data_IF_913564423231
#
_entry.id   IF_913564423231
#
_cell.length_a   1.000
_cell.length_b   1.000
_cell.length_c   1.000
_cell.angle_alpha   90.00
_cell.angle_beta   90.00
_cell.angle_gamma   90.00
#
_symmetry.space_group_name_H-M   'P 1'
#
loop_
_entity.id
_entity.type
_entity.pdbx_description
1 polymer ?
#
# COMPACT_ATOMS: atom_id res chain seq x y z
N UNK A 1 -43.37 -16.58 -12.05
CA UNK A 1 -44.66 -16.11 -12.10
C UNK A 1 -45.13 -15.19 -11.37
N UNK A 2 -45.66 -13.89 -11.45
CA UNK A 2 -45.54 -12.81 -10.18
C UNK A 2 -46.93 -12.78 -9.22
N UNK A 3 -46.85 -12.04 -8.07
CA UNK A 3 -48.03 -12.15 -7.36
C UNK A 3 -47.90 -10.92 -6.55
N UNK A 4 -48.72 -9.83 -7.13
CA UNK A 4 -50.00 -8.86 -6.45
C UNK A 4 -49.50 -8.10 -5.66
N UNK A 5 -49.46 -7.16 -6.07
CA UNK A 5 -50.60 -5.44 -5.00
C UNK A 5 -51.22 -6.23 -3.77
N UNK A 6 -50.72 -5.37 -2.81
CA UNK A 6 -52.44 -4.86 -1.73
C UNK A 6 -52.03 -3.57 -1.13
N UNK A 7 -52.84 -2.72 -1.07
CA UNK A 7 -53.04 -1.39 -0.37
C UNK A 7 -53.45 -1.05 0.47
N UNK A 8 -53.40 -0.75 1.80
CA UNK A 8 -54.64 -0.33 3.17
C UNK A 8 -54.63 0.74 3.36
N UNK A 9 -55.48 1.62 3.75
CA UNK A 9 -56.46 2.84 3.98
C UNK A 9 -56.86 2.09 5.24
N UNK A 10 -56.80 3.41 6.15
CA UNK A 10 -57.28 3.19 7.50
C UNK A 10 -57.66 4.88 7.96
N UNK A 11 -59.08 4.55 8.56
CA UNK A 11 -59.60 6.14 8.72
C UNK A 11 -59.87 6.10 10.10
N UNK A 12 -59.96 7.49 10.49
CA UNK A 12 -60.64 7.88 11.83
C UNK A 12 -61.85 7.56 12.40
N UNK A 13 -62.04 7.30 13.83
CA UNK A 13 -63.82 7.96 14.07
C UNK A 13 -63.28 9.02 15.04
N UNK A 14 -64.44 9.99 14.85
CA UNK A 14 -64.59 11.12 15.80
C UNK A 14 -65.55 10.57 17.25
N UNK A 15 -65.41 11.10 17.71
CA UNK A 15 -65.96 10.79 19.18
C UNK A 15 -66.17 12.28 20.14
N UNK A 16 -67.62 12.57 20.24
CA UNK A 16 -68.09 13.54 20.80
C UNK A 16 -68.74 12.94 22.15
N UNK A 17 -68.29 13.72 23.58
CA UNK A 17 -69.36 13.66 24.70
C UNK A 17 -69.60 14.51 25.78
N UNK A 18 -70.78 14.73 25.98
CA UNK A 18 -71.12 16.31 26.57
C UNK A 18 -70.84 15.66 28.23
N UNK A 19 -70.91 16.76 29.00
CA UNK A 19 -71.21 16.81 30.78
C UNK A 19 -71.48 18.06 31.17
N UNK A 20 -72.41 18.07 31.85
CA UNK A 20 -72.41 20.06 32.57
C UNK A 20 -72.69 19.16 34.19
N UNK A 21 -72.08 20.44 35.19
CA UNK A 21 -72.42 20.55 36.22
C UNK A 21 -71.52 20.95 37.35
N UNK A 22 -71.73 22.21 37.47
CA UNK A 22 -71.02 23.37 38.86
C UNK A 22 -71.14 23.27 40.05
N UNK A 23 -70.29 23.60 40.52
CA UNK A 23 -70.67 24.84 41.56
C UNK A 23 -68.98 25.39 42.44
N UNK A 24 -69.59 26.82 43.03
CA UNK A 24 -68.29 27.97 43.13
C UNK A 24 -67.57 27.60 44.38
N UNK A 25 -66.39 28.38 44.22
CA UNK A 25 -65.40 28.62 45.59
C UNK A 25 -64.78 30.04 44.95
N UNK A 26 -64.63 30.73 45.23
CA UNK A 26 -63.82 32.41 45.19
C UNK A 26 -62.03 32.22 45.35
N UNK A 27 -61.67 31.79 44.04
CA UNK A 27 -60.31 32.10 44.16
C UNK A 27 -59.52 33.22 43.41
N UNK A 28 -58.36 34.40 43.87
CA UNK A 28 -58.31 35.47 43.83
C UNK A 28 -57.90 35.25 42.18
N UNK A 29 -58.50 36.29 41.54
CA UNK A 29 -58.13 36.43 39.99
C UNK A 29 -56.25 37.07 39.67
N UNK A 30 -55.62 36.43 39.94
CA UNK A 30 -54.09 36.25 39.34
C UNK A 30 -54.04 36.45 38.01
N UNK A 31 -54.07 37.73 37.50
CA UNK A 31 -53.92 38.09 35.65
C UNK A 31 -52.82 36.96 35.56
N UNK A 32 -53.59 36.24 34.19
CA UNK A 32 -52.72 35.78 33.56
C UNK A 32 -51.40 36.13 32.82
N UNK A 33 -50.42 35.83 33.56
CA UNK A 33 -49.21 36.23 32.57
C UNK A 33 -49.23 36.42 31.53
N UNK A 34 -48.77 37.36 30.82
CA UNK A 34 -48.74 37.15 28.82
C UNK A 34 -47.77 35.78 28.75
N UNK A 35 -48.25 35.29 27.72
CA UNK A 35 -46.96 34.23 27.25
C UNK A 35 -45.98 35.07 27.18
N UNK A 36 -44.70 33.63 27.90
CA UNK A 36 -43.41 34.16 28.23
C UNK A 36 -42.64 34.57 26.77
N UNK A 37 -42.31 35.39 26.33
CA UNK A 37 -41.65 35.54 24.97
C UNK A 37 -40.56 33.99 24.48
N UNK A 38 -40.57 33.17 23.16
CA UNK A 38 -39.65 32.53 23.63
C UNK A 38 -38.48 32.50 23.47
N UNK A 39 -38.40 31.59 24.10
CA UNK A 39 -36.74 31.32 24.42
C UNK A 39 -35.55 31.60 22.80
N UNK A 40 -34.88 32.62 23.11
CA UNK A 40 -33.83 32.75 22.08
C UNK A 40 -32.38 32.39 21.58
N UNK A 41 -31.98 31.44 20.66
CA UNK A 41 -30.47 31.58 20.67
C UNK A 41 -29.23 32.60 21.73
N UNK A 42 -28.46 31.43 22.13
CA UNK A 42 -27.59 32.25 23.24
C UNK A 42 -26.25 32.15 22.64
N UNK A 43 -26.15 30.61 22.04
CA UNK A 43 -24.43 30.32 21.63
C UNK A 43 -24.79 29.34 20.72
N UNK A 44 -23.78 28.46 19.52
CA UNK A 44 -23.79 27.69 18.90
C UNK A 44 -22.75 26.62 19.23
N UNK A 45 -23.39 25.36 18.77
CA UNK A 45 -22.32 24.21 19.62
C UNK A 45 -22.08 24.04 17.89
N UNK A 46 -20.75 23.37 17.52
CA UNK A 46 -20.56 22.26 16.26
C UNK A 46 -20.01 21.15 16.85
N UNK A 47 -20.15 20.11 15.81
CA UNK A 47 -19.39 18.98 16.29
C UNK A 47 -19.33 18.33 14.82
N UNK A 48 -18.31 17.84 14.74
CA UNK A 48 -18.10 17.11 13.14
C UNK A 48 -18.48 15.63 13.69
N UNK A 49 -18.60 15.13 12.19
CA UNK A 49 -19.32 13.51 12.17
C UNK A 49 -17.32 12.78 11.89
N UNK A 50 -16.85 13.44 11.70
CA UNK A 50 -15.34 12.51 11.84
C UNK A 50 -14.10 13.55 12.59
N UNK A 51 -13.45 13.06 13.23
CA UNK A 51 -12.29 13.61 13.87
C UNK A 51 -11.20 14.44 12.64
N UNK A 52 -10.69 15.80 12.99
CA UNK A 52 -9.84 15.87 11.74
C UNK A 52 -8.33 16.14 12.07
N UNK A 53 -7.37 15.99 11.07
CA UNK A 53 -7.27 16.30 9.49
C UNK A 53 -8.12 15.56 8.84
N UNK A 54 -9.54 16.17 7.74
CA UNK A 54 -9.51 15.01 6.86
C UNK A 54 -8.75 15.31 6.02
N UNK A 55 -8.47 14.45 4.76
CA UNK A 55 -7.84 14.34 3.49
C UNK A 55 -8.38 14.78 2.31
N UNK A 56 -7.33 14.98 1.65
CA UNK A 56 -7.37 15.64 0.60
C UNK A 56 -9.14 14.85 -0.57
N UNK A 57 -9.90 15.51 -0.74
CA UNK A 57 -11.11 14.77 -1.71
C UNK A 57 -12.26 14.08 -0.41
N UNK A 58 -11.88 14.48 0.58
CA UNK A 58 -12.45 13.39 1.63
C UNK A 58 -13.79 14.96 1.86
N UNK A 59 -15.01 14.66 2.64
CA UNK A 59 -16.22 15.14 2.82
C UNK A 59 -16.19 14.99 4.44
N UNK A 60 -16.91 16.40 5.58
CA UNK A 60 -17.19 15.69 6.52
C UNK A 60 -18.27 16.88 7.01
N UNK A 61 -19.37 16.03 7.61
CA UNK A 61 -20.12 16.86 8.25
C UNK A 61 -20.13 17.67 9.56
N UNK A 62 -21.07 18.79 9.09
CA UNK A 62 -20.99 19.58 11.01
C UNK A 62 -22.70 19.52 11.85
N UNK A 63 -22.49 19.36 12.53
CA UNK A 63 -23.92 19.21 12.94
C UNK A 63 -23.64 20.33 14.22
N UNK A 64 -24.50 21.33 13.30
CA UNK A 64 -24.68 22.45 14.41
C UNK A 64 -25.87 22.63 15.23
N UNK A 65 -26.01 22.76 16.50
CA UNK A 65 -26.58 22.56 17.65
C UNK A 65 -26.83 24.37 18.66
N UNK A 66 -27.99 24.86 18.17
CA UNK A 66 -28.35 25.98 18.95
C UNK A 66 -28.43 25.84 20.08
N UNK A 67 -28.26 26.60 21.50
CA UNK A 67 -28.29 26.68 22.61
C UNK A 67 -28.82 27.68 23.06
N UNK A 68 -30.35 27.62 23.82
CA UNK A 68 -31.08 28.63 24.01
C UNK A 68 -31.00 29.19 25.35
N UNK A 69 -31.44 30.40 25.47
CA UNK A 69 -31.68 31.25 26.59
C UNK A 69 -32.67 30.15 28.37
N UNK A 70 -33.28 29.33 27.25
CA UNK A 70 -34.05 28.41 28.90
C UNK A 70 -33.12 26.72 28.56
N UNK A 71 -31.77 27.10 28.04
CA UNK A 71 -30.74 25.97 27.97
C UNK A 71 -30.90 24.87 27.66
N UNK A 72 -32.72 24.83 26.52
CA UNK A 72 -32.53 24.04 25.97
C UNK A 72 -31.87 23.72 24.70
N UNK A 73 -31.29 23.01 23.67
CA UNK A 73 -30.39 22.47 22.57
C UNK A 73 -31.50 22.32 21.30
N UNK A 74 -31.56 22.38 20.11
CA UNK A 74 -31.95 22.71 19.36
C UNK A 74 -31.02 22.16 18.27
N UNK A 75 -31.15 21.00 17.37
CA UNK A 75 -30.42 20.76 16.32
C UNK A 75 -31.00 21.69 15.19
N UNK A 76 -30.15 22.38 14.40
CA UNK A 76 -30.54 23.61 13.39
C UNK A 76 -29.89 22.60 11.97
N UNK A 77 -31.25 23.14 10.93
CA UNK A 77 -30.36 22.38 9.78
C UNK A 77 -29.41 23.22 9.29
N UNK A 78 -28.46 22.59 8.58
CA UNK A 78 -27.34 23.19 7.93
C UNK A 78 -27.40 24.16 6.94
N UNK A 79 -29.10 23.99 6.08
CA UNK A 79 -29.46 24.98 5.03
C UNK A 79 -29.93 26.21 5.67
N UNK A 80 -30.44 26.47 6.74
CA UNK A 80 -30.52 27.60 7.70
C UNK A 80 -29.57 28.10 7.99
N UNK A 81 -28.36 27.65 8.15
CA UNK A 81 -27.35 28.43 8.78
C UNK A 81 -26.43 29.14 7.63
N UNK A 82 -25.50 30.25 8.01
CA UNK A 82 -24.50 30.63 7.37
C UNK A 82 -23.13 30.07 7.27
N UNK A 83 -22.29 29.74 6.56
CA UNK A 83 -21.05 28.70 6.51
C UNK A 83 -20.19 29.97 5.58
N UNK A 84 -19.09 29.90 6.83
CA UNK A 84 -17.76 30.35 5.47
C UNK A 84 -16.63 29.75 6.42
N UNK A 85 -15.92 29.37 5.40
CA UNK A 85 -14.90 28.79 5.37
C UNK A 85 -13.55 30.18 4.99
N UNK A 86 -12.59 30.06 5.88
CA UNK A 86 -11.44 31.34 5.77
C UNK A 86 -10.12 31.05 5.09
N UNK A 87 -10.08 29.76 4.41
CA UNK A 87 -9.66 29.32 3.26
C UNK A 87 -10.21 28.74 2.55
N UNK A 88 -10.51 28.61 1.38
CA UNK A 88 -11.76 28.05 0.60
C UNK A 88 -10.90 27.35 -0.34
N UNK A 89 -9.43 27.49 -0.50
CA UNK A 89 -8.27 26.64 -1.18
C UNK A 89 -8.25 25.82 -0.61
N UNK A 90 -8.40 25.54 0.47
CA UNK A 90 -8.00 24.06 1.45
C UNK A 90 -9.36 23.40 1.52
N UNK A 91 -10.22 24.14 2.34
CA UNK A 91 -11.82 23.81 2.05
C UNK A 91 -12.87 24.52 1.96
N UNK A 92 -13.83 24.42 0.94
CA UNK A 92 -15.50 24.57 0.84
C UNK A 92 -16.10 24.15 1.85
N UNK A 93 -17.11 25.03 2.37
CA UNK A 93 -18.02 24.48 2.83
C UNK A 93 -19.43 24.66 2.45
N UNK A 94 -20.70 24.07 2.14
CA UNK A 94 -22.16 24.43 2.00
C UNK A 94 -23.34 23.35 3.09
N UNK A 95 -24.04 24.45 3.73
CA UNK A 95 -24.95 23.33 4.24
C UNK A 95 -24.78 22.49 5.15
N UNK A 96 -23.56 22.89 6.13
CA UNK A 96 -23.00 21.94 6.78
C UNK A 96 -22.19 20.81 6.47
N UNK A 97 -21.63 20.52 5.24
CA UNK A 97 -21.06 19.33 4.42
C UNK A 97 -19.54 20.25 3.82
N UNK A 98 -18.45 20.05 4.63
CA UNK A 98 -17.42 20.39 4.41
C UNK A 98 -16.92 19.43 3.18
N UNK A 99 -15.96 20.53 2.39
CA UNK A 99 -15.22 19.41 1.14
C UNK A 99 -13.51 19.99 1.06
N UNK A 100 -12.82 18.99 1.34
CA UNK A 100 -11.35 18.85 1.15
C UNK A 100 -10.73 19.37 -0.20
N UNK A 101 -10.47 20.61 -0.67
CA UNK A 101 -9.59 21.05 -2.22
C UNK A 101 -8.56 21.20 -1.95
N UNK A 102 -7.52 21.42 -1.00
CA UNK A 102 -5.71 21.37 -1.33
C UNK A 102 -5.55 21.03 0.30
N UNK A 103 -4.01 20.70 0.37
CA UNK A 103 -3.71 20.80 1.59
C UNK A 103 -3.77 22.00 2.32
N UNK A 104 -3.87 22.29 3.60
CA UNK A 104 -3.85 23.45 4.11
C UNK A 104 -4.40 23.65 5.32
N UNK A 105 -4.65 24.57 6.31
CA UNK A 105 -5.72 24.89 7.54
C UNK A 105 -6.63 25.66 6.65
N UNK A 106 -7.68 25.43 7.59
CA UNK A 106 -8.73 26.33 7.25
C UNK A 106 -9.67 26.30 8.92
N UNK A 107 -10.40 27.42 8.88
CA UNK A 107 -11.74 27.64 9.90
C UNK A 107 -12.58 27.75 9.22
N UNK A 108 -14.07 26.93 9.94
CA UNK A 108 -14.92 26.79 9.65
C UNK A 108 -16.15 27.52 10.32
N UNK A 109 -16.39 28.68 10.35
CA UNK A 109 -17.35 29.66 11.23
C UNK A 109 -18.82 29.13 10.32
N UNK A 110 -20.00 28.59 11.59
CA UNK A 110 -21.33 28.78 11.49
C UNK A 110 -22.03 29.80 11.83
N UNK A 111 -23.05 30.64 11.49
CA UNK A 111 -23.55 31.97 12.32
C UNK A 111 -25.30 31.53 12.11
N UNK A 112 -25.88 31.70 13.48
CA UNK A 112 -27.42 31.02 13.06
C UNK A 112 -27.87 32.20 13.99
N UNK A 113 -29.10 32.82 13.74
CA UNK A 113 -29.66 33.92 14.49
C UNK A 113 -29.04 34.94 15.36
N UNK A 114 -28.24 34.85 15.00
CA UNK A 114 -27.20 36.24 15.42
C UNK A 114 -25.89 35.64 16.23
N UNK A 115 -26.17 34.30 16.40
CA UNK A 115 -25.23 33.72 16.84
C UNK A 115 -24.27 32.69 16.28
N UNK A 116 -22.72 32.60 16.72
CA UNK A 116 -21.17 31.86 15.70
C UNK A 116 -20.83 31.07 16.57
N UNK A 117 -20.42 29.69 15.75
CA UNK A 117 -19.24 28.76 16.48
C UNK A 117 -18.47 28.69 14.97
N UNK A 118 -17.03 28.17 15.61
CA UNK A 118 -16.27 28.24 14.43
C UNK A 118 -15.31 26.96 14.99
N UNK A 119 -14.92 26.06 14.26
CA UNK A 119 -14.35 24.77 13.93
C UNK A 119 -13.18 24.69 13.10
N UNK A 120 -11.68 24.18 13.45
CA UNK A 120 -10.49 24.16 12.83
C UNK A 120 -10.80 22.99 12.15
N UNK A 121 -10.27 23.07 10.48
CA UNK A 121 -10.61 22.09 9.47
C UNK A 121 -9.26 22.07 8.79
N UNK A 122 -8.39 21.35 9.85
CA UNK A 122 -7.28 20.83 8.95
C UNK A 122 -7.13 19.95 7.38
N UNK A 123 -6.69 20.43 6.54
CA UNK A 123 -7.06 19.22 4.86
C UNK A 123 -5.39 19.29 4.97
N UNK A 124 -5.07 17.73 5.02
CA UNK A 124 -3.70 16.91 4.97
C UNK A 124 -3.62 16.04 3.85
N UNK A 125 -2.84 15.88 2.78
CA UNK A 125 -2.85 14.38 2.15
C UNK A 125 -2.75 13.25 2.92
N UNK A 126 -4.02 12.45 3.12
CA UNK A 126 -3.93 11.25 3.67
C UNK A 126 -1.82 10.50 3.38
N UNK A 127 -1.57 10.16 4.25
CA UNK A 127 -0.48 9.11 4.37
C UNK A 127 -1.04 8.00 2.99
N UNK A 128 -0.79 8.18 1.77
CA UNK A 128 -1.04 7.08 1.22
C UNK A 128 -0.68 5.66 2.08
N UNK A 129 -1.61 4.58 2.34
CA UNK A 129 -1.42 3.96 3.17
C UNK A 129 0.05 2.91 2.75
N UNK A 130 0.94 2.92 3.45
CA UNK A 130 2.75 2.54 2.85
C UNK A 130 1.95 1.00 1.78
N UNK A 131 2.44 1.13 0.30
CA UNK A 131 2.09 -0.18 -0.15
C UNK A 131 2.98 -1.22 0.12
N UNK A 132 2.84 -2.29 0.49
CA UNK A 132 3.53 -3.50 0.64
C UNK A 132 3.25 -4.52 -0.19
N UNK A 133 4.48 -5.04 -0.61
CA UNK A 133 4.96 -6.57 -1.86
C UNK A 133 4.18 -7.54 -0.84
N UNK A 134 3.03 -8.39 -1.20
CA UNK A 134 2.68 -9.36 -0.76
C UNK A 134 3.14 -11.08 -1.53
N UNK A 135 3.93 -11.56 -0.86
CA UNK A 135 4.59 -12.87 -2.50
C UNK A 135 4.22 -13.95 -1.72
N UNK A 136 3.45 -14.62 -3.07
CA UNK A 136 2.39 -15.69 -2.38
C UNK A 136 3.20 -16.80 -3.19
N UNK A 137 3.65 -18.07 -2.91
CA UNK A 137 3.82 -19.59 -3.06
C UNK A 137 2.69 -20.11 -3.65
N UNK A 138 2.04 -20.25 -4.55
CA UNK A 138 0.74 -20.92 -4.85
C UNK A 138 1.00 -22.52 -5.35
N UNK A 139 0.14 -23.48 -4.96
CA UNK A 139 0.84 -24.62 -5.53
C UNK A 139 -0.77 -25.59 -5.60
N UNK A 140 -0.86 -26.38 -6.83
CA UNK A 140 -1.80 -26.88 -6.96
C UNK A 140 -2.16 -28.20 -5.88
N UNK A 141 -3.46 -28.90 -5.51
CA UNK A 141 -3.34 -29.55 -4.72
C UNK A 141 -2.95 -30.91 -4.50
N UNK A 142 -2.98 -31.04 -5.49
CA UNK A 142 -1.48 -32.50 -5.50
C UNK A 142 -0.40 -32.37 -5.25
N UNK A 143 0.14 -31.24 -5.53
CA UNK A 143 1.61 -30.96 -4.80
C UNK A 143 1.73 -30.18 -3.70
N UNK A 144 3.24 -31.00 -2.95
CA UNK A 144 3.22 -30.85 -1.18
C UNK A 144 4.35 -29.28 -1.37
N UNK A 145 4.18 -28.53 -0.40
CA UNK A 145 5.12 -27.41 0.01
C UNK A 145 6.34 -28.53 -0.13
N UNK A 146 6.92 -27.16 -0.77
CA UNK A 146 8.25 -27.23 -1.05
C UNK A 146 9.38 -26.60 -0.40
N UNK A 147 9.95 -26.40 1.02
CA UNK A 147 10.92 -25.95 1.46
C UNK A 147 11.59 -24.79 1.12
N UNK A 148 12.52 -25.79 -0.06
CA UNK A 148 13.75 -25.03 -0.86
C UNK A 148 13.07 -24.12 -1.93
N UNK A 149 11.78 -24.32 -2.51
CA UNK A 149 10.96 -23.27 -3.00
C UNK A 149 10.86 -22.18 -2.40
N UNK A 150 10.21 -22.42 -1.03
CA UNK A 150 10.45 -20.77 -0.23
C UNK A 150 11.44 -20.12 0.08
N UNK A 151 12.65 -21.10 0.05
CA UNK A 151 13.80 -20.33 0.61
C UNK A 151 14.43 -20.03 -0.66
N UNK A 152 14.58 -20.17 -1.77
CA UNK A 152 14.41 -19.62 -3.14
C UNK A 152 13.73 -18.20 -3.27
N UNK A 153 12.54 -18.53 -3.20
CA UNK A 153 11.70 -17.08 -3.29
C UNK A 153 11.60 -15.97 -2.56
N UNK A 154 12.27 -16.22 -0.97
CA UNK A 154 12.96 -15.50 0.14
C UNK A 154 14.00 -14.88 -0.49
N UNK A 155 15.32 -16.05 -1.00
CA UNK A 155 16.82 -15.05 -1.36
C UNK A 155 16.08 -14.31 -2.57
N UNK A 156 15.24 -14.82 -3.59
CA UNK A 156 14.87 -13.52 -4.71
C UNK A 156 14.41 -12.00 -4.27
N UNK A 157 13.41 -12.39 -3.11
CA UNK A 157 12.77 -11.33 -2.65
C UNK A 157 14.18 -10.39 -1.82
N UNK A 158 15.12 -10.68 -1.18
CA UNK A 158 15.96 -9.95 -0.58
C UNK A 158 16.95 -9.30 -1.60
N UNK A 159 17.50 -10.23 -2.59
CA UNK A 159 18.06 -10.04 -3.79
C UNK A 159 17.39 -8.45 -4.76
N UNK A 160 16.51 -8.77 -5.18
CA UNK A 160 15.73 -7.60 -5.37
C UNK A 160 15.65 -6.66 -4.50
N UNK A 161 15.22 -6.66 -3.23
CA UNK A 161 15.69 -5.31 -2.41
C UNK A 161 16.93 -5.01 -2.22
N UNK A 162 18.14 -6.02 -2.03
CA UNK A 162 19.31 -4.95 -2.22
C UNK A 162 19.60 -4.30 -3.77
N UNK A 163 19.08 -4.88 -4.58
CA UNK A 163 19.23 -4.30 -6.30
C UNK A 163 18.67 -3.21 -6.17
N UNK A 164 17.46 -2.83 -5.76
CA UNK A 164 16.41 -1.63 -6.10
C UNK A 164 17.30 -0.08 -4.61
N UNK A 165 17.86 -1.09 -3.72
CA UNK A 165 18.48 -0.19 -2.71
C UNK A 165 19.80 0.58 -3.91
N UNK A 166 20.45 -0.23 -4.07
CA UNK A 166 21.85 0.19 -4.91
C UNK A 166 21.04 1.11 -5.88
N UNK A 167 20.08 0.88 -6.74
CA UNK A 167 19.80 1.76 -8.32
C UNK A 167 19.00 3.42 -7.50
N UNK A 168 18.73 3.13 -6.27
CA UNK A 168 17.42 4.18 -6.00
C UNK A 168 17.63 5.18 -4.43
N UNK A 169 19.47 5.06 -4.46
CA UNK A 169 19.93 5.90 -3.19
C UNK A 169 19.41 5.20 -1.92
N UNK A 170 19.23 4.02 -2.02
CA UNK A 170 18.73 3.48 -0.40
C UNK A 170 17.23 2.82 -0.19
N UNK A 171 16.61 3.75 -0.96
CA UNK A 171 15.16 2.79 -1.37
C UNK A 171 14.57 1.63 -2.03
N UNK A 172 13.82 0.69 -1.00
CA UNK A 172 13.20 -0.23 -1.67
C UNK A 172 12.30 -0.61 -0.83
N UNK A 173 11.53 -1.78 -1.37
CA UNK A 173 9.84 -2.25 -1.64
C UNK A 173 10.18 -2.61 0.06
N UNK A 174 9.09 -2.49 0.76
CA UNK A 174 8.54 -3.14 1.66
C UNK A 174 7.86 -4.62 1.60
N UNK A 175 8.10 -5.59 2.50
CA UNK A 175 7.49 -6.51 2.30
C UNK A 175 6.65 -6.58 3.13
N UNK A 176 5.28 -7.68 2.75
CA UNK A 176 4.35 -7.82 3.91
C UNK A 176 5.33 -8.79 5.17
N UNK A 177 5.76 -10.15 4.68
CA UNK A 177 6.81 -10.99 5.38
C UNK A 177 8.10 -11.44 5.17
N UNK A 178 8.98 -12.01 5.74
CA UNK A 178 10.50 -12.20 5.20
C UNK A 178 10.51 -13.08 4.55
N UNK A 179 9.45 -14.11 4.42
CA UNK A 179 9.30 -15.44 3.63
C UNK A 179 7.99 -15.44 3.07
N UNK A 180 7.46 -15.86 1.59
CA UNK A 180 6.26 -15.65 1.34
C UNK A 180 5.71 -16.88 1.80
N UNK A 181 4.43 -16.32 2.00
CA UNK A 181 2.67 -16.47 2.26
C UNK A 181 2.91 -18.14 1.45
N UNK A 182 2.35 -19.21 1.94
CA UNK A 182 1.43 -20.36 1.21
C UNK A 182 0.38 -20.34 1.05
N UNK A 183 0.13 -20.46 -0.31
CA UNK A 183 -1.23 -21.37 -0.46
C UNK A 183 -1.59 -22.54 -1.30
N UNK A 184 -2.36 -23.70 -0.26
CA UNK A 184 -2.78 -24.64 -1.97
C UNK A 184 -4.11 -24.08 -2.55
N UNK A 185 -3.64 -24.72 -3.43
CA UNK A 185 -4.83 -24.04 -4.64
C UNK A 185 -6.08 -25.51 -4.21
N UNK A 186 -6.96 -25.07 -4.66
CA UNK A 186 -8.17 -26.29 -4.51
C UNK A 186 -8.15 -27.22 -5.26
N UNK A 187 -7.72 -27.16 -6.67
CA UNK A 187 -7.39 -28.27 -7.50
C UNK A 187 -6.17 -29.02 -8.29
N UNK A 188 -6.19 -29.99 -8.57
CA UNK A 188 -5.11 -30.43 -9.43
C UNK A 188 -4.41 -29.93 -10.40
N UNK A 189 -2.73 -29.87 -10.28
CA UNK A 189 -1.68 -29.76 -11.34
C UNK A 189 -2.55 -29.67 -13.30
N UNK A 190 -3.33 -30.72 -12.91
CA UNK A 190 -3.52 -30.86 -14.59
C UNK A 190 -4.81 -29.64 -14.78
N UNK A 191 -5.29 -29.53 -14.24
CA UNK A 191 -6.42 -28.57 -14.08
C UNK A 191 -5.94 -27.22 -14.18
N UNK A 192 -4.64 -26.52 -13.69
CA UNK A 192 -4.12 -25.37 -14.01
C UNK A 192 -2.94 -25.54 -14.95
N UNK A 193 -2.77 -26.77 -15.82
CA UNK A 193 -2.17 -26.99 -16.80
C UNK A 193 -2.40 -26.74 -18.52
N UNK A 194 -3.56 -26.03 -18.23
CA UNK A 194 -4.82 -25.90 -19.70
C UNK A 194 -5.58 -24.94 -19.44
N UNK A 195 -6.10 -24.26 -20.72
CA UNK A 195 -6.48 -22.98 -21.20
C UNK A 195 -5.46 -21.71 -21.10
N UNK A 196 -6.45 -20.85 -19.50
CA UNK A 196 -6.08 -19.80 -18.67
C UNK A 196 -5.17 -19.85 -17.61
N UNK A 197 -4.12 -19.97 -17.92
CA UNK A 197 -3.44 -20.18 -16.40
C UNK A 197 -3.66 -19.64 -15.39
N UNK A 198 -3.80 -18.03 -16.05
CA UNK A 198 -3.16 -16.56 -15.27
C UNK A 198 -4.85 -16.80 -13.95
N UNK A 199 -6.21 -16.71 -15.14
CA UNK A 199 -6.99 -16.81 -14.47
C UNK A 199 -7.26 -17.90 -13.42
N UNK A 200 -6.94 -18.85 -14.01
CA UNK A 200 -7.16 -20.17 -12.71
C UNK A 200 -6.47 -20.00 -11.71
N UNK A 201 -5.32 -19.41 -11.71
CA UNK A 201 -3.91 -19.22 -10.68
C UNK A 201 -4.94 -18.40 -9.65
N UNK A 202 -5.35 -16.99 -10.23
CA UNK A 202 -6.16 -15.54 -9.41
C UNK A 202 -7.27 -16.47 -8.90
N UNK A 203 -7.95 -17.21 -9.37
CA UNK A 203 -9.36 -17.93 -8.84
C UNK A 203 -8.98 -19.25 -8.42
N UNK A 204 -7.95 -19.72 -8.14
CA UNK A 204 -7.55 -20.90 -7.21
C UNK A 204 -6.58 -20.43 -5.62
N UNK A 205 -6.58 -19.20 -5.76
CA UNK A 205 -5.56 -18.58 -4.25
C UNK A 205 -6.95 -17.42 -3.56
N UNK A 206 -8.24 -17.83 -3.90
CA UNK A 206 -9.09 -16.68 -3.33
C UNK A 206 -9.56 -17.30 -2.21
N UNK A 207 -9.12 -18.27 -1.50
CA UNK A 207 -9.39 -18.91 -0.45
C UNK A 207 -8.48 -18.52 0.61
N UNK A 208 -7.10 -18.67 -0.10
CA UNK A 208 -6.24 -18.27 0.91
C UNK A 208 -5.35 -16.79 0.85
N UNK A 209 -5.57 -16.08 0.23
CA UNK A 209 -5.06 -14.58 -0.42
C UNK A 209 -5.52 -14.02 -1.63
N UNK A 210 -6.70 -13.09 -0.86
CA UNK A 210 -7.63 -12.18 -1.68
C UNK A 210 -6.94 -11.60 -2.72
N UNK A 211 -6.11 -12.19 -3.97
CA UNK A 211 -5.49 -11.72 -4.94
C UNK A 211 -6.05 -10.63 -5.42
N UNK A 212 -6.64 -9.87 -5.84
CA UNK A 212 -7.07 -8.56 -6.46
C UNK A 212 -6.30 -7.31 -7.22
N UNK A 213 -6.26 -7.56 -8.82
CA UNK A 213 -5.67 -6.21 -9.47
C UNK A 213 -6.06 -5.07 -9.13
N UNK A 214 -4.82 -4.44 -8.94
CA UNK A 214 -5.13 -2.64 -8.73
C UNK A 214 -5.25 -2.79 -7.36
N UNK A 215 -5.37 -3.64 -6.28
CA UNK A 215 -5.64 -3.39 -4.94
C UNK A 215 -4.21 -2.16 -4.30
N UNK A 216 -5.58 -1.32 -3.94
CA UNK A 216 -4.62 0.39 -3.14
C UNK A 216 -3.87 -0.02 -1.84
N UNK A 217 -2.24 -0.60 -2.04
CA UNK A 217 -1.52 -0.15 -1.21
C UNK A 217 -0.92 -2.12 -1.31
N UNK A 218 -1.34 -3.17 -2.09
CA UNK A 218 -0.97 -4.27 -1.97
C UNK A 218 -0.32 -4.38 -3.55
N UNK A 219 1.25 -5.13 -3.63
CA UNK A 219 1.54 -5.52 -4.97
C UNK A 219 1.67 -6.54 -4.77
N UNK A 220 1.19 -7.83 -5.12
CA UNK A 220 0.99 -9.33 -5.67
C UNK A 220 2.09 -9.51 -6.27
N UNK A 221 2.65 -10.52 -5.75
CA UNK A 221 3.69 -11.58 -6.64
C UNK A 221 3.51 -13.20 -6.12
N UNK A 222 3.08 -13.56 -7.01
CA UNK A 222 2.62 -15.30 -7.18
C UNK A 222 3.82 -16.07 -7.60
N UNK A 223 4.76 -16.40 -7.27
CA UNK A 223 5.41 -18.10 -7.41
C UNK A 223 4.20 -19.21 -7.78
N UNK A 224 3.61 -19.41 -8.99
CA UNK A 224 2.93 -20.46 -9.10
C UNK A 224 3.68 -21.92 -9.02
N UNK A 225 3.58 -23.11 -8.76
CA UNK A 225 4.14 -24.05 -8.40
C UNK A 225 2.93 -24.74 -9.75
N UNK A 226 3.11 -24.20 -11.22
CA UNK A 226 2.23 -24.54 -11.81
C UNK A 226 3.07 -24.49 -13.09
N UNK A 227 2.56 -25.86 -13.80
CA UNK A 227 3.61 -26.08 -14.92
C UNK A 227 2.67 -25.77 -16.01
N UNK A 228 2.51 -24.87 -17.06
CA UNK A 228 1.97 -24.72 -17.96
C UNK A 228 1.90 -26.25 -19.29
N UNK A 229 0.83 -26.57 -20.31
CA UNK A 229 0.90 -27.07 -21.38
C UNK A 229 1.43 -25.75 -22.34
N UNK A 230 2.56 -26.29 -23.08
CA UNK A 230 3.27 -25.30 -24.11
C UNK A 230 2.40 -24.69 -25.17
N UNK A 231 1.75 -23.45 -25.58
CA UNK A 231 1.46 -22.50 -26.70
C UNK A 231 -0.16 -22.21 -26.03
N UNK A 232 -1.05 -22.68 -24.78
CA UNK A 232 -2.20 -22.39 -23.97
C UNK A 232 -2.35 -20.81 -24.09
N UNK A 233 -3.01 -20.27 -24.40
CA UNK A 233 -3.61 -18.89 -23.57
C UNK A 233 -2.94 -18.12 -22.89
N UNK A 234 -2.72 -17.14 -22.76
CA UNK A 234 -2.17 -16.33 -21.40
C UNK A 234 -1.34 -16.93 -20.30
N UNK A 235 0.12 -17.10 -21.18
CA UNK A 235 1.03 -17.67 -20.34
C UNK A 235 1.23 -17.13 -19.14
N UNK A 236 1.73 -17.77 -17.94
CA UNK A 236 2.32 -16.89 -16.90
C UNK A 236 3.75 -16.38 -17.49
N UNK A 237 4.49 -15.75 -16.16
CA UNK A 237 5.68 -15.08 -16.59
C UNK A 237 5.17 -13.49 -16.80
N UNK A 238 4.40 -12.74 -16.54
CA UNK A 238 4.21 -11.44 -16.98
C UNK A 238 3.25 -10.62 -15.58
N UNK A 239 3.82 -9.61 -15.66
CA UNK A 239 3.41 -8.81 -14.61
C UNK A 239 2.92 -7.16 -14.87
N UNK A 240 1.87 -6.56 -14.27
CA UNK A 240 1.39 -5.23 -14.17
C UNK A 240 -0.05 -5.45 -13.82
N UNK A 241 -0.78 -3.92 -13.51
CA UNK A 241 -2.12 -3.68 -13.00
C UNK A 241 -1.92 -4.58 -11.46
N UNK A 242 -0.92 -3.96 -10.78
CA UNK A 242 -0.46 -4.71 -8.98
C UNK A 242 -0.04 -6.06 -9.06
N UNK A 243 -0.35 -6.77 -9.87
CA UNK A 243 0.22 -8.23 -10.06
C UNK A 243 1.28 -8.45 -11.04
N UNK A 244 1.78 -9.45 -10.48
CA UNK A 244 2.71 -10.85 -11.27
C UNK A 244 2.64 -11.87 -11.00
N UNK A 245 2.50 -13.11 -12.04
CA UNK A 245 2.40 -14.37 -11.78
C UNK A 245 3.39 -14.80 -12.36
N UNK A 246 4.21 -15.59 -11.87
CA UNK A 246 5.65 -16.86 -12.41
C UNK A 246 5.48 -17.70 -12.39
N UNK A 247 5.97 -18.63 -13.47
CA UNK A 247 5.38 -20.55 -13.35
C UNK A 247 6.28 -21.10 -12.74
N UNK A 248 6.55 -22.31 -12.65
CA UNK A 248 7.02 -23.70 -11.64
C UNK A 248 8.34 -23.29 -12.31
N UNK A 249 9.31 -23.15 -13.88
CA UNK A 249 10.21 -23.30 -14.19
C UNK A 249 11.29 -22.19 -13.36
N UNK A 250 10.64 -21.03 -13.11
CA UNK A 250 11.34 -20.15 -12.10
C UNK A 250 11.59 -20.56 -10.81
N UNK A 251 10.66 -21.33 -9.87
CA UNK A 251 10.91 -21.95 -8.86
C UNK A 251 11.69 -23.13 -8.69
N UNK A 252 11.69 -24.07 -9.63
CA UNK A 252 12.88 -24.94 -10.37
C UNK A 252 14.30 -24.44 -9.88
N UNK A 253 14.76 -22.95 -11.03
CA UNK A 253 15.16 -22.48 -10.70
C UNK A 253 15.98 -21.87 -9.79
N UNK A 254 15.23 -21.37 -9.07
CA UNK A 254 15.71 -20.51 -7.39
C UNK A 254 16.23 -22.19 -6.61
N UNK A 255 15.44 -22.83 -6.79
CA UNK A 255 15.75 -23.80 -6.14
C UNK A 255 16.83 -25.16 -6.38
N UNK A 256 17.71 -24.18 -7.46
CA UNK A 256 18.65 -25.38 -8.30
C UNK A 256 18.44 -26.39 -8.39
N UNK A 257 17.40 -26.50 -9.09
CA UNK A 257 16.85 -28.15 -9.90
C UNK A 257 17.85 -28.35 -10.69
N UNK A 258 18.59 -29.61 -11.12
CA UNK A 258 18.58 -29.72 -12.67
C UNK A 258 18.30 -30.11 -13.56
N UNK A 259 16.96 -30.32 -13.48
CA UNK A 259 15.61 -30.48 -14.50
C UNK A 259 14.76 -29.38 -14.66
N UNK A 260 14.69 -28.50 -14.91
CA UNK A 260 13.95 -27.46 -16.11
C UNK A 260 13.31 -27.42 -16.68
N UNK A 261 11.74 -27.58 -16.67
CA UNK A 261 11.05 -27.86 -18.45
C UNK A 261 10.40 -26.40 -18.78
N UNK A 262 10.77 -25.63 -19.38
CA UNK A 262 10.55 -24.24 -20.33
C UNK A 262 9.68 -24.87 -21.09
N UNK A 263 8.23 -24.09 -21.31
CA UNK A 263 7.60 -24.23 -22.61
C UNK A 263 8.64 -23.68 -24.10
N UNK A 264 9.53 -22.81 -24.14
CA UNK A 264 10.04 -22.59 -24.76
C UNK A 264 11.38 -23.30 -24.93
N UNK A 265 12.08 -24.30 -24.61
CA UNK A 265 13.00 -25.33 -24.81
C UNK A 265 13.43 -25.02 -23.26
N UNK A 266 14.65 -25.77 -23.39
CA UNK A 266 16.12 -25.79 -21.92
C UNK A 266 15.61 -24.31 -21.26
N UNK A 267 15.45 -24.17 -20.28
CA UNK A 267 16.00 -22.56 -19.35
C UNK A 267 16.96 -22.49 -18.94
N UNK A 268 17.63 -21.57 -20.09
CA UNK A 268 18.58 -21.12 -19.30
C UNK A 268 19.17 -20.13 -18.50
N UNK A 269 18.34 -19.73 -17.89
CA UNK A 269 18.02 -18.80 -17.00
C UNK A 269 19.04 -19.07 -15.94
N UNK A 270 19.68 -18.16 -14.93
CA UNK A 270 20.37 -18.37 -13.28
C UNK A 270 19.58 -17.47 -12.67
N UNK A 271 19.63 -17.99 -11.12
CA UNK A 271 19.01 -17.45 -9.69
C UNK A 271 19.09 -16.08 -10.13
N UNK A 272 20.39 -15.49 -10.03
CA UNK A 272 20.33 -13.51 -10.55
C UNK A 272 19.78 -13.31 -11.49
N UNK A 273 19.29 -14.18 -12.38
CA UNK A 273 18.70 -13.90 -13.92
C UNK A 273 16.72 -13.80 -13.03
N UNK A 274 16.48 -14.80 -12.12
CA UNK A 274 15.10 -14.85 -11.56
C UNK A 274 14.57 -13.28 -10.77
N UNK A 275 15.82 -13.43 -10.10
CA UNK A 275 15.77 -12.36 -8.60
C UNK A 275 15.11 -10.92 -9.85
N UNK A 276 15.84 -10.57 -10.74
CA UNK A 276 15.99 -9.63 -11.69
C UNK A 276 14.84 -9.29 -12.04
N UNK A 277 14.32 -10.76 -12.84
CA UNK A 277 12.54 -10.78 -13.60
C UNK A 277 11.77 -10.49 -12.27
N UNK A 278 12.22 -10.84 -11.37
CA UNK A 278 11.00 -10.45 -9.97
C UNK A 278 11.01 -9.21 -10.13
N UNK A 279 12.83 -8.11 -9.83
CA UNK A 279 12.46 -6.56 -9.98
C UNK A 279 11.70 -6.04 -11.04
N UNK A 280 11.65 -6.62 -12.16
CA UNK A 280 11.14 -6.19 -13.39
C UNK A 280 9.70 -6.48 -13.09
N UNK A 281 9.27 -7.38 -12.76
CA UNK A 281 7.43 -7.25 -12.78
C UNK A 281 7.24 -6.36 -11.85
N UNK A 282 7.96 -6.47 -10.57
CA UNK A 282 7.19 -5.49 -9.37
C UNK A 282 7.35 -3.71 -9.83
N UNK A 283 8.54 -3.78 -10.35
CA UNK A 283 8.72 -2.50 -11.48
C UNK A 283 7.03 -2.20 -12.31
N UNK A 284 6.89 -3.20 -13.04
CA UNK A 284 5.60 -2.93 -13.83
C UNK A 284 4.34 -2.62 -12.75
N UNK A 285 4.29 -3.56 -11.84
CA UNK A 285 2.86 -3.37 -10.49
C UNK A 285 3.15 -1.69 -9.78
N UNK A 286 4.59 -1.55 -9.74
CA UNK A 286 4.24 0.01 -9.49
C UNK A 286 4.66 1.11 -10.43
N UNK A 287 4.43 0.47 -11.39
CA UNK A 287 3.45 1.68 -12.81
C UNK A 287 4.81 2.02 -14.00
N UNK A 288 5.56 1.44 -13.52
CA UNK A 288 6.50 1.66 -14.92
C UNK A 288 6.41 0.73 -16.04
N UNK A 289 6.13 1.76 -17.40
CA UNK A 289 6.13 0.79 -18.55
C UNK A 289 7.60 0.20 -18.74
N UNK A 290 7.73 -0.52 -20.50
CA UNK A 290 8.78 -1.13 -20.82
C UNK A 290 9.42 0.71 -21.31
N UNK A 291 10.93 0.57 -21.50
CA UNK A 291 11.88 1.84 -22.29
C UNK A 291 11.33 2.38 -23.68
N UNK A 292 10.89 3.46 -23.77
CA UNK A 292 10.59 3.62 -25.51
C UNK A 292 10.86 2.76 -26.40
N UNK A 293 10.10 2.76 -27.56
CA UNK A 293 10.44 1.70 -28.19
C UNK A 293 10.45 0.36 -28.67
N UNK A 294 10.91 -0.04 -27.23
CA UNK A 294 11.03 -1.92 -26.75
C UNK A 294 9.66 -3.03 -27.28
N UNK A 295 8.91 -2.19 -26.90
CA UNK A 295 7.36 -2.97 -27.32
C UNK A 295 7.29 -2.66 -28.72
N UNK A 296 7.65 -1.94 -29.47
CA UNK A 296 7.45 -1.94 -30.97
C UNK A 296 8.69 -2.39 -31.36
N UNK A 297 9.71 -2.83 -30.98
CA UNK A 297 11.21 -3.58 -31.24
C UNK A 297 12.21 -2.44 -32.04
N UNK A 298 12.06 -1.29 -31.96
CA UNK A 298 12.82 -0.51 -32.55
C UNK A 298 14.49 -0.32 -32.24
N UNK A 299 14.87 -0.09 -32.89
CA UNK A 299 16.35 -0.42 -32.84
C UNK A 299 17.20 0.65 -31.75
N UNK A 300 16.42 1.64 -31.37
CA UNK A 300 16.60 2.33 -29.90
C UNK A 300 15.94 2.07 -28.77
N UNK A 301 15.21 0.53 -28.68
CA UNK A 301 15.23 -0.30 -27.60
C UNK A 301 16.47 -0.40 -26.64
N UNK A 302 16.68 0.47 -25.47
CA UNK A 302 17.37 -0.25 -24.38
C UNK A 302 17.46 -1.36 -24.05
N UNK A 303 17.90 -2.35 -24.70
CA UNK A 303 17.54 -3.71 -24.22
C UNK A 303 18.09 -4.31 -22.89
N UNK A 304 19.78 -3.37 -22.31
CA UNK A 304 20.03 -3.44 -21.31
C UNK A 304 19.65 -2.65 -20.16
N UNK A 305 18.59 -1.98 -20.06
CA UNK A 305 17.54 -1.55 -18.82
C UNK A 305 16.76 -2.84 -18.21
N UNK A 306 16.43 -2.83 -16.66
CA UNK A 306 15.99 -3.80 -16.52
C UNK A 306 14.59 -3.89 -16.75
N UNK A 307 13.71 -3.07 -17.18
CA UNK A 307 12.38 -3.06 -17.27
C UNK A 307 12.34 -3.27 -18.91
N UNK A 308 13.91 -3.57 -19.74
CA UNK A 308 13.63 -4.62 -21.22
C UNK A 308 13.91 -6.35 -20.77
N UNK A 309 15.40 -6.17 -21.38
CA UNK A 309 15.92 -7.69 -21.40
C UNK A 309 16.98 -7.36 -20.39
N UNK A 310 17.80 -6.16 -19.79
CA UNK A 310 18.69 -6.55 -18.68
C UNK A 310 18.55 -7.11 -17.86
N UNK A 311 17.28 -7.66 -17.03
CA UNK A 311 17.09 -8.75 -16.21
C UNK A 311 18.14 -9.95 -16.44
N UNK A 312 18.24 -10.22 -17.62
CA UNK A 312 18.80 -11.61 -18.14
C UNK A 312 20.45 -11.82 -17.79
N UNK A 313 21.05 -9.92 -18.08
CA UNK A 313 22.38 -9.95 -17.63
C UNK A 313 22.75 -9.56 -16.59
N UNK A 314 21.81 -9.44 -15.53
CA UNK A 314 22.08 -9.58 -13.91
C UNK A 314 23.50 -9.75 -13.07
N UNK A 315 23.81 -8.95 -12.22
CA UNK A 315 23.99 -7.56 -11.73
C UNK A 315 23.45 -6.23 -12.71
N UNK A 316 24.76 -6.69 -14.46
CA UNK A 316 24.72 -5.76 -14.98
C UNK A 316 23.55 -5.21 -15.47
N UNK A 317 22.88 -4.45 -14.65
CA UNK A 317 21.93 -3.99 -15.66
C UNK A 317 21.29 -2.72 -15.02
N UNK A 318 20.30 -1.71 -15.10
CA UNK A 318 20.01 -0.45 -14.43
C UNK A 318 18.50 0.28 -14.59
N UNK A 319 18.19 1.08 -13.92
CA UNK A 319 16.85 1.74 -14.19
C UNK A 319 17.29 2.90 -14.44
N UNK A 320 16.29 3.50 -15.53
CA UNK A 320 16.98 5.05 -15.94
C UNK A 320 16.40 5.57 -15.35
N UNK A 321 17.44 6.76 -15.92
CA UNK A 321 17.44 7.86 -14.73
C UNK A 321 15.30 8.55 -14.74
N UNK A 322 14.65 8.78 -15.25
CA UNK A 322 13.23 8.48 -15.44
C UNK A 322 12.26 7.73 -14.50
N UNK A 323 12.84 6.05 -15.08
CA UNK A 323 11.98 5.15 -14.05
C UNK A 323 12.72 5.33 -12.61
N UNK A 324 14.13 6.15 -12.39
CA UNK A 324 14.55 5.79 -10.77
C UNK A 324 13.62 7.23 -10.07
N UNK A 325 13.21 8.35 -11.05
CA UNK A 325 12.34 9.19 -10.49
C UNK A 325 11.16 8.94 -10.30
N UNK A 326 10.57 8.07 -11.06
CA UNK A 326 9.36 8.09 -10.95
C UNK A 326 8.91 6.61 -9.57
N UNK A 327 10.10 5.74 -9.36
CA UNK A 327 9.94 4.86 -8.49
C UNK A 327 10.84 5.30 -7.34
N UNK A 328 11.49 6.73 -7.10
CA UNK A 328 11.39 7.00 -5.74
C UNK A 328 10.14 8.55 -5.78
N UNK A 329 9.56 8.13 -6.05
CA UNK A 329 8.06 8.77 -5.66
C UNK A 329 6.89 7.71 -5.48
N UNK A 330 7.63 6.20 -5.76
CA UNK A 330 6.54 5.00 -5.51
C UNK A 330 5.87 4.86 -3.74
N UNK A 331 4.30 4.67 -3.32
CA UNK A 331 4.14 4.41 -2.25
C UNK A 331 4.53 3.42 -1.78
N UNK A 332 5.62 2.30 -2.28
CA UNK A 332 5.79 0.92 -2.21
C UNK A 332 7.18 1.26 -1.91
N UNK A 333 7.85 2.32 -2.13
CA UNK A 333 9.40 2.25 -1.95
C UNK A 333 9.69 3.10 -0.41
N UNK A 334 10.41 2.65 0.40
CA UNK A 334 10.80 3.54 1.42
C UNK A 334 12.12 3.65 1.80
N UNK A 335 12.81 4.32 2.57
CA UNK A 335 14.19 4.40 2.77
C UNK A 335 14.47 2.87 4.45
N UNK A 336 14.42 1.91 3.77
CA UNK A 336 15.03 1.25 5.13
C UNK A 336 16.23 1.22 5.80
N UNK A 337 16.05 1.83 6.73
CA UNK A 337 17.49 2.04 7.61
C UNK A 337 18.43 0.74 7.69
N UNK A 338 19.59 0.25 7.46
CA UNK A 338 20.01 -0.91 7.72
C UNK A 338 19.52 -2.05 8.76
N UNK A 339 18.51 -2.83 8.69
CA UNK A 339 18.13 -3.56 9.61
C UNK A 339 19.00 -3.98 10.41
N UNK A 340 18.60 -3.21 11.97
CA UNK A 340 18.90 -4.04 12.91
C UNK A 340 18.53 -5.58 12.84
N UNK A 341 19.75 -6.42 12.72
CA UNK A 341 19.74 -7.76 12.04
C UNK A 341 18.94 -8.75 13.62
N UNK A 342 17.59 -8.64 13.18
CA UNK A 342 16.57 -9.62 13.68
C UNK A 342 17.29 -10.49 15.04
N UNK A 343 17.26 -10.43 16.59
CA UNK A 343 17.81 -10.80 17.38
C UNK A 343 17.39 -12.35 17.07
N UNK A 344 18.86 -13.05 16.88
CA UNK A 344 19.02 -14.26 15.84
C UNK A 344 19.87 -14.46 14.71
N UNK A 345 19.93 -13.52 14.04
CA UNK A 345 20.41 -13.31 12.29
C UNK A 345 21.68 -13.14 13.06
N UNK A 346 22.63 -13.44 11.77
CA UNK A 346 24.39 -13.24 12.14
C UNK A 346 24.49 -12.17 11.43
N UNK A 347 25.27 -10.80 11.80
CA UNK A 347 25.76 -9.61 11.36
C UNK A 347 27.15 -9.91 11.28
N UNK A 348 27.76 -9.06 10.27
CA UNK A 348 29.51 -8.57 10.48
C UNK A 348 29.22 -7.37 10.83
N UNK A 349 30.00 -6.61 11.77
CA UNK A 349 30.09 -5.44 12.48
C UNK A 349 31.11 -5.09 13.03
N UNK A 350 31.29 -3.63 12.13
CA UNK A 350 32.99 -3.24 12.70
C UNK A 350 32.66 -1.86 12.30
N UNK A 351 33.98 -1.25 12.08
CA UNK A 351 34.05 0.30 12.64
C UNK A 351 35.45 0.60 11.32
N UNK A 352 35.26 1.60 10.71
CA UNK A 352 36.27 2.48 10.04
C UNK A 352 36.72 2.62 10.24
N UNK A 353 38.29 3.15 10.59
CA UNK A 353 39.10 4.06 11.10
C UNK A 353 40.18 4.73 10.37
N UNK A 354 41.06 5.66 10.04
CA UNK A 354 42.32 6.04 9.44
C UNK A 354 43.30 5.34 9.98
N UNK A 355 44.34 5.86 10.18
CA UNK A 355 45.74 5.61 10.86
C UNK A 355 46.11 6.43 12.19
N UNK A 356 45.13 7.19 11.84
CA UNK A 356 45.19 8.10 13.38
C UNK A 356 43.98 7.41 14.52
N UNK A 357 43.58 6.63 13.63
CA UNK A 357 42.40 5.88 14.47
C UNK A 357 40.93 6.83 14.60
N UNK A 358 40.48 7.89 13.63
CA UNK A 358 39.55 8.42 13.82
C UNK A 358 38.86 7.89 13.13
N UNK A 359 37.28 8.00 13.13
CA UNK A 359 36.28 7.46 12.74
C UNK A 359 36.28 7.58 10.87
N UNK A 360 36.05 6.72 10.11
CA UNK A 360 35.94 7.25 8.89
C UNK A 360 34.38 6.88 8.17
N UNK A 361 33.32 8.14 8.10
CA UNK A 361 31.97 7.99 7.15
C UNK A 361 31.94 8.17 6.14
N UNK A 362 30.44 7.62 5.70
CA UNK A 362 30.92 7.61 4.00
C UNK A 362 31.58 5.95 3.52
N UNK A 363 32.14 5.39 3.96
CA UNK A 363 32.99 4.74 3.58
C UNK A 363 31.94 3.59 3.42
N UNK A 364 32.34 2.93 1.74
CA UNK A 364 31.37 1.51 1.78
C UNK A 364 32.16 0.38 2.07
N UNK A 365 30.83 -0.80 2.91
CA UNK A 365 31.93 -1.37 3.22
C UNK A 365 31.09 -2.80 2.89
N UNK A 366 31.56 -3.86 2.31
CA UNK A 366 31.06 -4.89 1.41
C UNK A 366 31.28 -6.20 1.98
N UNK A 367 30.26 -7.28 1.88
CA UNK A 367 30.31 -8.49 2.43
C UNK A 367 30.04 -9.42 0.89
N UNK A 368 31.03 -10.48 1.17
CA UNK A 368 30.84 -11.38 -0.15
C UNK A 368 31.29 -12.99 -0.03
N UNK A 369 30.37 -13.98 -0.61
CA UNK A 369 30.06 -14.78 -0.98
C UNK A 369 30.21 -15.34 -2.13
N UNK A 370 30.58 -16.91 -2.39
CA UNK A 370 30.06 -17.39 -3.62
C UNK A 370 28.46 -17.37 -4.30
N UNK A 371 27.77 -16.98 -3.13
CA UNK A 371 26.24 -16.96 -3.26
C UNK A 371 25.20 -15.81 -2.74
N UNK A 372 26.17 -14.87 -1.92
CA UNK A 372 25.49 -13.36 -1.68
C UNK A 372 26.65 -12.31 -1.58
N UNK A 373 26.06 -11.50 -1.99
CA UNK A 373 26.80 -9.92 -1.70
C UNK A 373 25.61 -8.76 -1.17
N UNK A 374 26.32 -8.24 -0.31
CA UNK A 374 25.83 -6.84 0.75
C UNK A 374 27.16 -5.93 0.52
N UNK A 375 26.37 -4.54 1.08
CA UNK A 375 26.85 -3.73 1.22
C UNK A 375 26.27 -2.61 2.34
N UNK A 376 27.42 -1.97 3.17
CA UNK A 376 26.69 -1.03 3.74
C UNK A 376 27.74 0.49 3.77
N UNK A 377 27.12 1.52 3.75
CA UNK A 377 28.00 2.69 4.45
C UNK A 377 28.24 3.34 5.74
N UNK A 378 29.59 3.21 5.96
CA UNK A 378 29.80 3.36 7.20
C UNK A 378 29.30 4.97 7.79
N UNK A 379 28.64 4.69 9.23
CA UNK A 379 27.90 5.91 9.76
C UNK A 379 29.09 7.17 10.41
N UNK A 380 28.35 8.30 11.17
CA UNK A 380 29.56 8.98 11.64
C UNK A 380 30.46 8.76 12.31
N UNK A 381 30.55 7.77 12.96
CA UNK A 381 31.38 7.07 13.96
C UNK A 381 32.04 5.82 13.44
N UNK A 382 32.16 5.50 11.89
CA UNK A 382 33.02 4.88 11.41
C UNK A 382 32.07 3.62 11.20
N UNK A 383 30.96 3.33 12.21
CA UNK A 383 30.53 1.83 12.36
C UNK A 383 29.85 1.40 11.41
N UNK A 384 29.89 0.24 10.84
CA UNK A 384 29.19 -0.34 9.94
C UNK A 384 28.69 -1.79 10.56
N UNK A 385 27.30 -2.58 10.02
CA UNK A 385 26.96 -3.58 10.37
C UNK A 385 25.85 -4.06 8.72
N UNK A 386 26.27 -5.38 8.59
CA UNK A 386 25.91 -6.12 7.57
C UNK A 386 25.41 -7.41 7.96
N UNK A 387 24.17 -7.61 7.82
CA UNK A 387 23.41 -8.56 7.70
C UNK A 387 24.28 -9.67 7.59
N UNK A 388 24.26 -11.54 7.48
CA UNK A 388 24.40 -12.67 7.13
C UNK A 388 23.02 -13.21 6.95
N UNK A 389 21.82 -13.34 6.03
CA UNK A 389 21.01 -14.42 5.78
C UNK A 389 21.49 -15.75 6.74
N UNK A 390 20.38 -16.30 7.15
CA UNK A 390 20.25 -17.74 7.70
C UNK A 390 20.46 -18.51 6.49
N UNK A 391 21.05 -19.64 7.09
CA UNK A 391 21.70 -20.32 5.93
C UNK A 391 22.72 -20.19 5.16
N UNK A 392 23.21 -18.78 4.81
CA UNK A 392 24.63 -18.73 4.54
C UNK A 392 26.01 -19.48 5.46
N UNK A 393 26.67 -20.42 4.31
CA UNK A 393 27.43 -20.88 5.25
C UNK A 393 28.86 -20.93 4.94
N UNK A 394 29.96 -20.62 5.04
CA UNK A 394 31.30 -20.38 4.62
C UNK A 394 31.95 -19.09 4.63
N UNK A 395 33.20 -18.79 3.80
CA UNK A 395 33.80 -17.73 4.05
C UNK A 395 33.08 -16.43 3.45
N UNK A 396 33.41 -15.54 4.13
CA UNK A 396 32.97 -14.38 3.39
C UNK A 396 34.25 -13.62 3.54
N UNK A 397 34.02 -12.86 1.90
CA UNK A 397 35.16 -11.34 1.86
C UNK A 397 34.85 -10.09 2.25
N UNK A 398 35.56 -9.62 3.17
CA UNK A 398 35.13 -8.06 3.52
C UNK A 398 36.02 -7.14 3.01
N UNK A 399 35.35 -6.31 2.39
CA UNK A 399 35.94 -5.58 1.46
C UNK A 399 35.57 -3.81 1.84
N UNK A 400 36.77 -3.13 1.91
CA UNK A 400 36.17 -1.64 2.84
C UNK A 400 36.61 -1.05 1.13
N UNK A 401 35.90 0.21 0.62
CA UNK A 401 35.86 0.81 -0.33
C UNK A 401 36.14 2.47 -0.33
N UNK A 402 37.73 3.09 -0.15
CA UNK A 402 38.30 4.38 0.28
C UNK A 402 37.58 5.03 -0.93
N UNK A 403 36.75 5.69 -1.22
CA UNK A 403 36.25 6.80 -1.93
C UNK A 403 35.09 6.90 -2.67
N UNK A 404 35.17 7.89 -3.99
CA UNK A 404 33.98 7.76 -4.92
C UNK A 404 34.50 6.82 -5.85
N UNK A 405 34.46 5.75 -6.00
CA UNK A 405 34.55 4.32 -6.85
C UNK A 405 33.50 4.67 -7.95
N UNK A 406 33.79 6.11 -9.23
CA UNK A 406 33.29 6.36 -9.98
C UNK A 406 33.59 5.23 -11.25
N UNK A 407 34.16 3.65 -10.76
CA UNK A 407 34.67 2.76 -11.50
C UNK A 407 33.57 1.55 -11.09
N UNK A 408 33.12 0.89 -12.40
CA UNK A 408 32.60 -0.66 -12.45
C UNK A 408 33.66 -1.24 -11.53
N UNK A 409 33.57 -1.74 -10.44
CA UNK A 409 34.33 -2.96 -9.82
C UNK A 409 33.89 -3.84 -10.04
N UNK A 410 33.31 -4.59 -11.19
CA UNK A 410 33.45 -6.02 -11.21
C UNK A 410 34.16 -7.07 -10.35
N UNK A 411 33.75 -7.22 -9.17
CA UNK A 411 34.70 -8.48 -8.55
C UNK A 411 33.74 -9.74 -8.18
N UNK A 412 34.36 -10.54 -8.85
CA UNK A 412 33.78 -11.99 -8.73
C UNK A 412 32.68 -12.23 -9.25
#
# INVERSE_FOLDING_TARGET
MPNRIGIFALSLPLGLLAGCGGDGTTAGATTPGGPSPPPSVTSLELTASHEFPIFLGETAELQLTAVRSDNSRLPVDGALATWRSSNRMAATVSAGVVTAVEPGNSEVTAGYQGASAEIPVPVRIAPTARGKVRVLYAAPADRPFRPDYSSGISWAMREAQTWFRGQLKGLTFELHEDSPEFCQMPEDSDHYATGDAWDKVVEGVQDCAPVALDTPGISWYLFADVQERCGEPHELGMGGNGAAIVPRHDLEVLARSTSIHGCKGPVTRSRPSIAAGFAHELAHNFGLPHPPGCDDKLAHCDLDALMSLGYLEYPDTYLRPGEKEFLMRSRFLRRTGPRDASPGELAIKGVVRDASRAPLPGIRVSIMSDSYWNWEETAITGAFSIGVPDGESGPFLVSVHAGDTAADCNWL
#
